data_IF_352158562178
#
_entry.id   IF_352158562178
#
_cell.length_a   1.000
_cell.length_b   1.000
_cell.length_c   1.000
_cell.angle_alpha   90.00
_cell.angle_beta   90.00
_cell.angle_gamma   90.00
#
_symmetry.space_group_name_H-M   'P 1'
#
loop_
_entity.id
_entity.type
_entity.pdbx_description
1 polymer ?
#
# COMPACT_ATOMS: atom_id res chain seq x y z
N UNK A 1 3.45 37.07 72.55
CA UNK A 1 3.81 36.02 72.03
C UNK A 1 2.85 36.06 70.36
N UNK A 2 3.58 36.62 69.43
CA UNK A 2 3.23 36.36 67.95
C UNK A 2 4.14 36.23 67.37
N UNK A 3 4.30 35.05 65.98
CA UNK A 3 4.30 35.15 65.05
C UNK A 3 4.86 33.63 64.57
N UNK A 4 4.05 33.08 64.06
CA UNK A 4 4.16 32.11 62.78
C UNK A 4 3.70 31.63 61.99
N UNK A 5 3.09 33.13 61.11
CA UNK A 5 2.73 32.98 59.96
C UNK A 5 3.42 32.25 58.80
N UNK A 6 3.55 30.87 59.02
CA UNK A 6 3.98 29.75 57.46
C UNK A 6 2.84 30.83 56.59
N UNK A 7 3.95 30.86 55.46
CA UNK A 7 3.57 31.54 54.34
C UNK A 7 3.17 30.62 53.51
N UNK A 8 1.85 29.92 52.96
CA UNK A 8 1.54 28.72 51.82
C UNK A 8 1.61 29.65 50.77
N UNK A 9 2.52 29.56 50.35
CA UNK A 9 3.41 30.30 48.54
C UNK A 9 2.41 29.28 47.02
N UNK A 10 1.30 29.99 47.28
CA UNK A 10 0.67 29.23 45.99
C UNK A 10 1.19 29.27 44.84
N UNK A 11 1.18 27.84 44.15
CA UNK A 11 2.14 27.33 43.20
C UNK A 11 1.59 28.87 41.84
N UNK A 12 3.06 29.53 41.98
CA UNK A 12 3.03 30.57 40.76
C UNK A 12 2.40 29.94 39.15
N UNK A 13 1.95 30.97 38.36
CA UNK A 13 1.08 30.60 37.44
C UNK A 13 2.47 30.03 36.72
N UNK A 14 4.08 30.24 36.79
CA UNK A 14 4.41 29.85 36.04
C UNK A 14 4.77 27.73 36.16
N UNK A 15 4.97 27.71 37.38
CA UNK A 15 4.99 26.21 38.30
C UNK A 15 3.43 25.10 37.70
N UNK A 16 1.89 26.21 36.97
CA UNK A 16 1.48 25.46 36.61
C UNK A 16 1.94 25.21 34.93
N UNK A 17 2.04 26.04 34.42
CA UNK A 17 2.68 26.26 33.17
C UNK A 17 3.94 25.03 32.62
N UNK A 18 4.48 24.77 33.33
CA UNK A 18 5.81 24.13 33.46
C UNK A 18 5.00 22.64 33.39
N UNK A 19 4.25 22.35 34.64
CA UNK A 19 3.25 21.19 34.77
C UNK A 19 2.36 20.55 33.37
N UNK A 20 1.89 21.28 32.84
CA UNK A 20 0.79 21.22 32.21
C UNK A 20 1.85 20.94 30.63
N UNK A 21 3.16 21.64 30.61
CA UNK A 21 4.15 21.35 29.28
C UNK A 21 4.68 20.40 29.67
N UNK A 22 5.30 19.95 30.53
CA UNK A 22 5.84 18.53 30.90
C UNK A 22 4.58 17.26 30.92
N UNK A 23 3.49 17.64 31.08
CA UNK A 23 2.47 16.37 31.56
C UNK A 23 2.15 16.18 29.63
N UNK A 24 2.22 17.07 28.37
CA UNK A 24 1.69 17.01 27.12
C UNK A 24 2.87 16.52 26.55
N UNK A 25 3.92 16.62 26.55
CA UNK A 25 5.28 16.14 25.77
C UNK A 25 5.38 14.82 26.56
N UNK A 26 4.87 14.76 28.04
CA UNK A 26 5.11 13.30 28.38
C UNK A 26 4.35 12.05 27.63
N UNK A 27 2.98 12.80 27.10
CA UNK A 27 2.13 12.04 26.32
C UNK A 27 2.58 11.24 25.02
N UNK A 28 2.85 12.75 24.79
CA UNK A 28 3.17 12.81 22.95
C UNK A 28 4.48 11.83 22.92
N UNK A 29 5.26 12.05 23.48
CA UNK A 29 6.70 10.94 23.64
C UNK A 29 6.53 9.46 23.97
N UNK A 30 5.55 9.00 24.94
CA UNK A 30 4.61 7.79 25.03
C UNK A 30 4.49 7.33 24.10
N UNK A 31 3.77 8.15 23.32
CA UNK A 31 2.69 7.44 22.30
C UNK A 31 3.46 7.68 21.15
N UNK A 32 4.36 8.03 21.07
CA UNK A 32 5.60 8.16 19.72
C UNK A 32 6.62 6.74 20.35
N UNK A 33 7.06 6.85 21.41
CA UNK A 33 7.64 4.98 21.90
C UNK A 33 7.08 3.96 21.87
N UNK A 34 5.44 4.28 22.06
CA UNK A 34 4.75 3.19 21.70
C UNK A 34 4.75 3.01 20.17
N UNK A 35 4.57 3.76 19.33
CA UNK A 35 4.44 3.88 17.90
C UNK A 35 5.69 3.42 17.49
N UNK A 36 6.89 3.43 18.10
CA UNK A 36 8.53 3.58 17.31
C UNK A 36 8.61 1.48 18.09
N UNK A 37 7.90 1.26 18.89
CA UNK A 37 7.64 -0.54 19.36
C UNK A 37 7.04 -1.29 18.40
N UNK A 38 6.31 -0.61 17.61
CA UNK A 38 5.28 -1.59 16.83
C UNK A 38 6.13 -1.60 15.12
N UNK A 39 7.09 -0.66 15.19
CA UNK A 39 7.49 0.33 13.94
C UNK A 39 8.45 -1.08 13.13
N UNK A 40 9.02 -1.39 14.34
CA UNK A 40 9.72 -3.22 13.96
C UNK A 40 8.84 -4.37 13.34
N UNK A 41 7.92 -4.28 13.77
CA UNK A 41 6.63 -4.95 12.97
C UNK A 41 6.10 -4.86 12.02
N UNK A 42 5.79 -3.55 11.74
CA UNK A 42 5.07 -3.28 10.53
C UNK A 42 6.16 -3.62 9.16
N UNK A 43 7.65 -3.03 9.72
CA UNK A 43 8.52 -2.69 8.45
C UNK A 43 8.75 -4.45 8.23
N UNK A 44 8.55 -5.41 9.43
CA UNK A 44 8.55 -7.61 9.21
C UNK A 44 7.62 -7.23 8.15
N UNK A 45 6.18 -7.07 8.27
CA UNK A 45 5.13 -7.79 8.12
C UNK A 45 4.86 -7.13 6.45
N UNK A 46 5.51 -5.31 6.23
CA UNK A 46 5.95 -5.05 4.69
C UNK A 46 6.95 -5.56 3.51
N UNK A 47 7.90 -5.81 4.56
CA UNK A 47 9.07 -6.84 3.53
C UNK A 47 8.69 -8.32 3.10
N UNK A 48 8.20 -9.10 4.26
CA UNK A 48 6.97 -10.37 3.95
C UNK A 48 6.46 -10.37 3.04
N UNK A 49 5.17 -9.35 3.09
CA UNK A 49 4.43 -9.05 2.07
C UNK A 49 4.95 -9.00 0.92
N UNK A 50 5.58 -7.59 0.74
CA UNK A 50 6.53 -7.33 -0.44
C UNK A 50 7.52 -8.40 -0.92
N UNK A 51 8.06 -9.37 0.11
CA UNK A 51 8.65 -10.75 -0.81
C UNK A 51 7.57 -11.69 -1.92
N UNK A 52 6.49 -11.84 -0.97
CA UNK A 52 5.67 -12.21 -1.47
C UNK A 52 5.25 -11.99 -2.91
N UNK A 53 4.41 -10.64 -2.68
CA UNK A 53 4.11 -9.70 -3.90
C UNK A 53 5.33 -9.70 -5.12
N UNK A 54 6.45 -10.00 -4.68
CA UNK A 54 7.45 -9.76 -5.72
C UNK A 54 7.89 -10.68 -6.49
N UNK A 55 7.38 -12.22 -5.84
CA UNK A 55 7.38 -13.52 -6.58
C UNK A 55 6.46 -13.75 -7.51
N UNK A 56 5.23 -13.06 -6.83
CA UNK A 56 3.98 -13.25 -7.72
C UNK A 56 3.77 -11.94 -9.19
N UNK A 57 4.62 -11.19 -9.04
CA UNK A 57 4.20 -10.07 -9.53
C UNK A 57 4.73 -10.51 -11.36
N UNK A 58 3.72 -10.25 -12.25
CA UNK A 58 3.66 -10.20 -13.35
C UNK A 58 4.57 -9.13 -14.16
N UNK A 59 4.59 -7.61 -13.90
CA UNK A 59 6.12 -6.88 -14.39
C UNK A 59 7.20 -7.15 -13.27
N UNK A 60 7.60 -8.07 -12.86
CA UNK A 60 8.77 -8.42 -11.92
C UNK A 60 9.49 -9.39 -12.82
N UNK A 61 10.74 -9.45 -13.72
CA UNK A 61 11.20 -10.57 -14.47
C UNK A 61 12.42 -10.67 -14.17
N UNK A 62 13.66 -11.59 -13.78
CA UNK A 62 14.86 -11.45 -13.84
C UNK A 62 15.83 -10.28 -13.33
N UNK A 63 14.91 -10.08 -12.05
CA UNK A 63 15.74 -9.23 -11.37
C UNK A 63 15.24 -8.17 -11.27
N UNK A 64 14.89 -7.36 -12.13
CA UNK A 64 13.98 -5.97 -12.72
C UNK A 64 12.68 -5.51 -12.62
N UNK A 65 12.27 -4.83 -12.32
CA UNK A 65 10.71 -4.08 -12.07
C UNK A 65 10.78 -3.52 -13.48
N UNK A 66 9.60 -3.96 -14.46
CA UNK A 66 9.19 -3.29 -15.41
C UNK A 66 8.59 -2.13 -15.35
N UNK A 67 7.34 -2.23 -14.58
CA UNK A 67 6.45 -1.28 -14.27
C UNK A 67 7.68 0.52 -13.73
N UNK A 68 8.29 0.07 -13.28
CA UNK A 68 9.16 1.13 -13.12
C UNK A 68 10.44 1.54 -13.78
N UNK A 69 9.99 1.88 -15.01
CA UNK A 69 11.24 1.86 -16.12
C UNK A 69 11.80 3.12 -16.36
N UNK A 70 12.79 3.93 -16.77
CA UNK A 70 13.05 5.00 -17.34
C UNK A 70 14.12 5.09 -18.86
N UNK A 71 13.42 6.07 -20.07
CA UNK A 71 14.48 5.89 -20.62
C UNK A 71 15.89 6.75 -20.07
N UNK A 72 16.27 7.69 -19.56
CA UNK A 72 17.67 8.12 -18.99
C UNK A 72 17.22 7.72 -17.90
N UNK A 73 18.68 7.76 -16.62
CA UNK A 73 19.02 7.31 -15.48
C UNK A 73 18.61 7.91 -14.80
N UNK A 74 17.91 7.70 -13.67
CA UNK A 74 16.57 7.93 -12.53
C UNK A 74 17.69 9.24 -12.15
N UNK A 75 17.83 10.26 -11.73
CA UNK A 75 18.76 11.18 -11.07
C UNK A 75 18.60 10.52 -9.19
N UNK A 76 19.49 9.81 -8.21
CA UNK A 76 19.24 9.07 -7.79
C UNK A 76 19.08 10.43 -6.67
N UNK A 77 17.66 10.36 -6.02
CA UNK A 77 17.30 10.59 -4.39
C UNK A 77 15.49 10.47 -4.55
N UNK A 78 15.33 10.11 -3.07
CA UNK A 78 15.79 9.26 -2.19
C UNK A 78 15.60 8.18 -1.48
N UNK A 79 15.52 7.54 -2.42
CA UNK A 79 14.91 5.67 -2.32
C UNK A 79 15.76 4.91 -3.46
N UNK A 80 17.12 4.40 -2.62
CA UNK A 80 18.32 3.67 -3.31
C UNK A 80 17.42 2.73 -3.47
N UNK A 81 16.89 2.32 -4.86
CA UNK A 81 16.56 1.44 -5.85
C UNK A 81 17.53 0.94 -6.94
N UNK A 82 18.16 0.01 -6.38
CA UNK A 82 19.46 -0.32 -7.19
C UNK A 82 18.97 -0.32 -9.17
N UNK A 83 19.42 0.77 -9.53
CA UNK A 83 19.10 0.79 -11.26
C UNK A 83 20.13 -0.24 -11.59
N UNK A 84 19.25 -1.02 -12.76
CA UNK A 84 19.89 -1.59 -13.68
C UNK A 84 19.49 -1.48 -15.21
N UNK A 85 20.80 -0.77 -15.95
CA UNK A 85 20.50 -0.39 -17.24
C UNK A 85 20.17 -1.86 -17.84
N UNK A 86 19.41 -1.91 -18.64
CA UNK A 86 19.03 -3.11 -19.79
C UNK A 86 18.65 -2.69 -20.75
N UNK A 87 19.29 -2.85 -22.15
CA UNK A 87 18.90 -2.09 -23.61
C UNK A 87 18.65 -0.56 -23.45
N UNK A 88 18.41 -0.04 -23.87
CA UNK A 88 18.03 1.78 -24.03
C UNK A 88 17.25 1.84 -22.99
N UNK A 89 17.04 1.33 -22.13
CA UNK A 89 16.11 1.66 -20.51
C UNK A 89 17.14 1.16 -19.47
N UNK A 90 16.53 2.21 -17.98
CA UNK A 90 16.74 1.99 -17.15
C UNK A 90 15.87 1.27 -16.31
N UNK A 91 15.97 0.33 -15.05
CA UNK A 91 14.52 -0.48 -14.54
C UNK A 91 15.48 -0.65 -13.14
N UNK A 92 15.08 -0.79 -12.26
CA UNK A 92 15.13 -0.93 -10.69
C UNK A 92 14.73 -2.66 -10.52
N UNK A 93 15.44 -2.52 -9.49
CA UNK A 93 15.32 -3.89 -8.30
C UNK A 93 14.88 -3.03 -7.13
N UNK A 94 13.30 -3.38 -6.80
CA UNK A 94 12.80 -3.05 -5.86
C UNK A 94 13.00 -3.70 -4.62
N UNK A 95 13.65 -2.54 -3.28
CA UNK A 95 13.43 -3.31 -2.50
C UNK A 95 11.76 -4.28 -1.85
N UNK A 96 11.76 -5.33 -1.34
CA UNK A 96 10.33 -5.41 -0.95
C UNK A 96 9.15 -4.43 -0.32
N UNK A 97 9.55 -3.47 0.80
CA UNK A 97 8.69 -2.34 1.35
C UNK A 97 8.21 -1.99 0.25
N UNK A 98 8.50 -1.72 -1.21
CA UNK A 98 8.22 -1.14 -2.27
C UNK A 98 7.28 -1.87 -2.80
N UNK A 99 7.44 -3.25 -2.97
CA UNK A 99 6.57 -4.20 -3.39
C UNK A 99 5.23 -3.97 -3.00
N UNK A 100 5.78 -4.21 -1.21
CA UNK A 100 4.37 -4.03 -0.67
C UNK A 100 3.39 -2.83 -0.98
N UNK A 101 4.01 -1.79 -1.13
CA UNK A 101 3.27 -0.60 -1.74
C UNK A 101 2.75 -0.31 -3.01
N UNK A 102 3.10 -1.07 -3.85
CA UNK A 102 2.85 -0.79 -4.98
C UNK A 102 1.72 -1.22 -5.50
N UNK A 103 1.06 -0.37 -6.40
CA UNK A 103 -0.28 -0.58 -6.70
C UNK A 103 -0.57 -1.15 -8.26
N UNK A 104 0.51 -0.98 -8.92
CA UNK A 104 0.60 -1.94 -10.27
C UNK A 104 0.16 -3.43 -9.75
N UNK A 105 0.63 -3.74 -8.45
CA UNK A 105 -0.17 -5.55 -7.84
C UNK A 105 -1.32 -5.80 -8.30
N UNK A 106 -2.05 -5.01 -7.78
CA UNK A 106 -3.86 -4.85 -7.38
C UNK A 106 -4.69 -5.16 -8.92
N UNK A 107 -3.85 -4.22 -10.06
CA UNK A 107 -4.62 -4.52 -11.17
C UNK A 107 -4.68 -6.02 -11.82
N UNK A 108 -4.00 -7.23 -11.48
CA UNK A 108 -4.09 -8.09 -11.68
C UNK A 108 -4.87 -9.06 -11.63
N UNK A 109 -5.42 -8.67 -10.14
CA UNK A 109 -6.17 -9.90 -9.40
C UNK A 109 -7.72 -10.04 -9.74
N UNK A 110 -8.62 -8.65 -10.07
CA UNK A 110 -9.47 -8.57 -10.08
C UNK A 110 -10.16 -9.01 -11.48
N UNK A 111 -9.51 -9.02 -12.72
CA UNK A 111 -10.08 -9.60 -14.25
C UNK A 111 -10.35 -11.01 -13.83
N UNK A 112 -9.91 -12.07 -13.28
CA UNK A 112 -10.72 -13.69 -12.90
C UNK A 112 -12.12 -13.90 -12.25
N UNK A 113 -12.81 -12.71 -11.42
CA UNK A 113 -13.79 -12.71 -10.99
C UNK A 113 -15.27 -12.58 -11.88
N UNK A 114 -14.94 -12.50 -13.28
CA UNK A 114 -15.94 -12.92 -14.22
C UNK A 114 -16.43 -13.96 -14.35
N UNK A 115 -17.07 -14.37 -12.91
CA UNK A 115 -17.99 -15.94 -12.56
C UNK A 115 -18.58 -16.23 -14.18
N UNK A 116 -18.92 -16.86 -15.21
CA UNK A 116 -19.51 -17.14 -16.06
C UNK A 116 -21.09 -17.98 -15.40
N UNK A 117 -21.69 -16.93 -15.35
CA UNK A 117 -23.44 -17.14 -15.14
C UNK A 117 -23.83 -18.63 -16.26
N UNK A 118 -24.29 -19.28 -15.53
CA UNK A 118 -24.45 -21.17 -16.33
C UNK A 118 -25.78 -20.33 -16.88
N UNK A 119 -26.56 -18.96 -16.75
CA UNK A 119 -27.62 -19.06 -17.07
C UNK A 119 -28.03 -18.71 -18.72
N UNK A 120 -27.10 -18.92 -19.47
CA UNK A 120 -26.96 -18.61 -20.94
C UNK A 120 -26.88 -19.69 -21.68
N UNK A 121 -27.83 -20.97 -21.50
CA UNK A 121 -27.77 -22.43 -21.75
C UNK A 121 -28.92 -23.01 -22.27
N UNK A 122 -29.86 -22.04 -22.15
CA UNK A 122 -31.06 -22.59 -23.01
C UNK A 122 -32.03 -21.75 -23.37
N UNK A 123 -32.13 -21.23 -24.61
CA UNK A 123 -33.42 -22.09 -24.83
C UNK A 123 -33.17 -21.48 -26.88
N UNK A 124 -32.33 -21.94 -27.48
CA UNK A 124 -32.26 -21.66 -29.26
C UNK A 124 -33.07 -23.47 -29.79
N UNK A 125 -34.11 -23.58 -29.46
CA UNK A 125 -34.65 -24.55 -30.10
C UNK A 125 -34.78 -24.10 -31.33
N UNK A 126 -34.19 -24.43 -33.08
CA UNK A 126 -34.40 -23.85 -34.16
C UNK A 126 -35.64 -24.88 -34.13
N UNK A 127 -36.68 -24.31 -34.49
CA UNK A 127 -38.05 -24.62 -35.14
C UNK A 127 -37.54 -24.86 -36.58
N UNK A 128 -37.70 -25.87 -37.40
CA UNK A 128 -37.89 -26.00 -38.79
C UNK A 128 -38.63 -25.80 -39.84
N UNK A 129 -38.47 -25.22 -41.16
CA UNK A 129 -38.59 -25.14 -42.13
C UNK A 129 -39.93 -25.71 -42.85
N UNK A 130 -40.93 -24.44 -42.89
CA UNK A 130 -41.87 -24.56 -44.05
C UNK A 130 -41.40 -24.31 -45.31
N UNK A 131 -41.59 -25.19 -46.41
CA UNK A 131 -41.07 -24.80 -47.70
C UNK A 131 -42.48 -24.45 -48.33
N UNK A 132 -42.43 -23.52 -48.71
CA UNK A 132 -43.63 -22.81 -49.58
C UNK A 132 -43.16 -23.14 -50.88
N UNK A 133 -44.00 -24.33 -51.61
CA UNK A 133 -44.19 -25.04 -52.99
C UNK A 133 -44.93 -24.40 -53.94
N UNK A 134 -43.81 -23.25 -54.96
CA UNK A 134 -44.07 -22.61 -56.23
C UNK A 134 -45.12 -23.33 -57.03
N UNK A 135 -46.26 -22.77 -57.58
CA UNK A 135 -47.17 -23.05 -58.31
C UNK A 135 -46.70 -22.13 -59.50
N UNK A 136 -46.64 -22.81 -60.29
CA UNK A 136 -46.10 -22.31 -61.75
C UNK A 136 -47.62 -21.27 -62.79
N UNK A 137 -47.08 -20.53 -63.16
CA UNK A 137 -47.71 -19.92 -64.69
C UNK A 137 -47.05 -19.00 -65.66
#
# INVERSE_FOLDING_TARGET
MVSLLSSDKEPGFDDLMKSLFDSVMGAMFQELAESFGKLPILISAAENHGKEKKNTCTFYRGDVCNCWCWKDEPSSEPFILVSVKKGDGWYIDPHPIYCALCFAYEESEEEDEEEWSEDELEDERVEEDEWSEEDEE
#
